data_IF_195381202274
#
_entry.id   IF_195381202274
#
_cell.length_a   1.000
_cell.length_b   1.000
_cell.length_c   1.000
_cell.angle_alpha   90.00
_cell.angle_beta   90.00
_cell.angle_gamma   90.00
#
_symmetry.space_group_name_H-M   'P 1'
#
loop_
_entity.id
_entity.type
_entity.pdbx_description
1 polymer ?
#
# COMPACT_ATOMS: atom_id res chain seq x y z
N UNK A 1 -28.52 -30.51 5.36
CA UNK A 1 -27.86 -29.99 4.16
C UNK A 1 -26.98 -30.99 3.76
N UNK A 2 -26.84 -31.48 2.28
CA UNK A 2 -26.43 -32.17 1.51
C UNK A 2 -25.16 -32.52 1.87
N UNK A 3 -24.77 -33.51 1.76
CA UNK A 3 -22.79 -33.92 2.10
C UNK A 3 -22.35 -33.25 1.22
N UNK A 4 -22.59 -32.83 -0.31
CA UNK A 4 -21.70 -32.17 -0.88
C UNK A 4 -21.53 -30.72 -1.09
N UNK A 5 -22.97 -30.37 -0.38
CA UNK A 5 -22.82 -28.86 0.15
C UNK A 5 -22.00 -28.49 0.84
N UNK A 6 -21.59 -29.43 2.38
CA UNK A 6 -20.30 -29.17 3.33
C UNK A 6 -19.04 -29.52 2.76
N UNK A 7 -18.75 -30.06 1.97
CA UNK A 7 -17.51 -29.87 0.56
C UNK A 7 -17.15 -28.86 -0.02
N UNK A 8 -18.38 -28.28 -0.47
CA UNK A 8 -18.41 -26.99 -1.41
C UNK A 8 -17.87 -26.26 -0.49
N UNK A 9 -18.43 -26.13 0.73
CA UNK A 9 -18.53 -24.81 1.60
C UNK A 9 -17.31 -24.80 2.70
N UNK A 10 -16.56 -26.52 3.05
CA UNK A 10 -15.44 -26.48 3.21
C UNK A 10 -14.15 -25.96 2.17
N UNK A 11 -14.06 -26.24 0.93
CA UNK A 11 -13.58 -25.71 -0.12
C UNK A 11 -13.32 -24.05 0.00
N UNK A 12 -14.51 -23.81 -0.33
CA UNK A 12 -14.55 -22.21 0.04
C UNK A 12 -13.86 -21.41 1.04
N UNK A 13 -13.87 -21.74 1.81
CA UNK A 13 -13.67 -21.67 3.66
C UNK A 13 -11.90 -21.77 3.30
N UNK A 14 -11.57 -22.77 2.65
CA UNK A 14 -9.85 -22.64 2.57
C UNK A 14 -9.60 -21.77 0.95
N UNK A 15 -10.08 -21.87 0.40
CA UNK A 15 -9.94 -20.92 -0.50
C UNK A 15 -9.97 -19.33 -0.24
N UNK A 16 -10.96 -18.68 0.57
CA UNK A 16 -11.03 -17.57 1.19
C UNK A 16 -9.83 -17.51 2.37
N UNK A 17 -9.29 -18.68 3.20
CA UNK A 17 -8.20 -18.23 4.24
C UNK A 17 -7.42 -18.33 3.64
N UNK A 18 -7.16 -19.05 2.71
CA UNK A 18 -5.90 -18.97 1.68
C UNK A 18 -5.31 -17.72 1.36
N UNK A 19 -6.62 -16.83 0.66
CA UNK A 19 -6.62 -16.31 -0.06
C UNK A 19 -5.59 -14.84 0.89
N UNK A 20 -6.47 -14.95 2.55
CA UNK A 20 -6.39 -13.61 3.21
C UNK A 20 -5.13 -14.02 3.73
N UNK A 21 -4.71 -15.17 4.20
CA UNK A 21 -3.19 -15.68 4.94
C UNK A 21 -2.16 -15.12 3.58
N UNK A 22 -2.58 -14.77 2.24
CA UNK A 22 -1.47 -14.85 1.18
C UNK A 22 -1.35 -12.99 1.34
N UNK A 23 -2.51 -12.54 1.27
CA UNK A 23 -2.59 -11.21 1.38
C UNK A 23 -1.97 -10.21 2.41
N UNK A 24 -1.96 -11.03 3.77
CA UNK A 24 -1.57 -10.55 4.56
C UNK A 24 -0.06 -10.58 4.86
N UNK A 25 0.80 -11.90 4.32
CA UNK A 25 1.85 -11.86 4.38
C UNK A 25 2.54 -11.38 2.90
N UNK A 26 1.61 -11.12 2.17
CA UNK A 26 2.41 -10.03 1.38
C UNK A 26 2.34 -8.76 2.06
N UNK A 27 1.75 -7.89 2.62
CA UNK A 27 1.77 -6.90 2.97
C UNK A 27 2.73 -6.76 4.25
N UNK A 28 3.04 -7.90 5.17
CA UNK A 28 4.15 -8.09 5.97
C UNK A 28 4.86 -7.72 5.53
N UNK A 29 5.62 -8.62 4.30
CA UNK A 29 6.65 -9.03 2.98
C UNK A 29 7.17 -7.08 2.81
N UNK A 30 6.30 -6.61 2.29
CA UNK A 30 6.15 -5.35 2.13
C UNK A 30 6.60 -4.58 2.75
N UNK A 31 5.44 -4.14 3.67
CA UNK A 31 5.97 -3.02 4.79
C UNK A 31 7.78 -3.32 5.74
N UNK A 32 8.14 -4.59 5.40
CA UNK A 32 9.36 -4.81 6.20
C UNK A 32 10.45 -4.68 5.46
N UNK A 33 10.09 -5.92 4.60
CA UNK A 33 11.16 -5.76 2.99
C UNK A 33 11.70 -4.51 2.34
N UNK A 34 10.16 -4.20 2.19
CA UNK A 34 10.48 -2.76 0.85
C UNK A 34 11.06 -1.34 1.26
N UNK A 35 12.63 -1.21 0.20
CA UNK A 35 13.37 -0.60 0.31
C UNK A 35 12.82 0.84 -0.56
N UNK A 36 12.82 1.84 0.21
CA UNK A 36 12.32 3.04 -0.69
C UNK A 36 13.15 3.78 -1.59
N UNK A 37 12.69 4.08 -2.25
CA UNK A 37 13.74 4.79 -3.44
C UNK A 37 14.22 6.30 -2.36
N UNK A 38 15.46 6.69 -3.46
CA UNK A 38 16.11 8.08 -2.71
C UNK A 38 15.85 8.95 -3.74
N UNK A 39 14.98 10.15 -3.33
CA UNK A 39 15.16 11.25 -4.54
C UNK A 39 15.80 12.30 -4.29
N UNK A 40 17.27 11.86 -5.09
CA UNK A 40 18.28 12.93 -4.97
C UNK A 40 17.83 14.48 -5.41
N UNK A 41 17.20 15.29 -6.18
CA UNK A 41 16.75 16.81 -6.02
C UNK A 41 15.07 16.94 -5.43
N UNK A 42 14.93 16.75 -4.63
CA UNK A 42 13.19 16.98 -4.17
C UNK A 42 12.85 18.14 -4.79
N UNK A 43 11.60 18.35 -5.74
CA UNK A 43 10.92 19.40 -5.87
C UNK A 43 9.86 19.65 -5.12
N UNK A 44 9.45 21.01 -5.04
CA UNK A 44 8.41 21.32 -4.24
C UNK A 44 7.53 20.12 -3.81
N UNK A 45 6.96 19.53 -4.90
CA UNK A 45 5.47 18.84 -4.65
C UNK A 45 6.28 17.10 -3.88
N UNK A 46 7.38 17.05 -3.98
CA UNK A 46 8.27 15.69 -3.31
C UNK A 46 7.99 16.41 -2.10
N UNK A 47 8.21 17.38 -1.29
CA UNK A 47 7.96 17.58 0.01
C UNK A 47 6.61 18.17 0.81
N UNK A 48 6.10 19.05 0.09
CA UNK A 48 4.41 19.28 0.25
C UNK A 48 3.09 18.19 -0.99
N UNK A 49 2.06 18.70 -0.48
CA UNK A 49 0.46 18.14 -0.84
C UNK A 49 0.38 19.25 -1.89
N UNK A 50 -0.54 19.19 -2.86
CA UNK A 50 -1.55 19.60 -3.69
C UNK A 50 -1.77 21.20 -3.34
N UNK A 51 -2.06 21.36 -2.19
CA UNK A 51 -2.40 22.69 -1.35
C UNK A 51 -1.51 23.00 -0.63
N UNK A 52 0.09 22.56 -0.90
CA UNK A 52 0.95 23.13 -0.05
C UNK A 52 1.29 22.83 1.05
N UNK A 53 0.30 21.95 1.48
CA UNK A 53 1.04 21.51 3.30
C UNK A 53 2.02 20.57 3.00
N UNK A 54 2.54 20.59 4.11
CA UNK A 54 4.05 19.85 4.35
C UNK A 54 3.35 18.18 4.14
N UNK A 55 4.37 16.90 3.21
CA UNK A 55 4.10 15.83 3.73
C UNK A 55 4.48 15.38 4.78
N UNK A 56 3.47 14.29 5.40
CA UNK A 56 3.93 13.39 6.83
C UNK A 56 5.55 13.12 6.53
N UNK A 57 6.50 12.89 7.18
CA UNK A 57 7.86 12.49 7.30
C UNK A 57 7.50 10.78 8.18
N UNK A 58 8.80 10.08 7.59
CA UNK A 58 8.29 9.30 8.87
C UNK A 58 10.22 9.05 8.66
N UNK A 59 11.04 8.47 10.49
CA UNK A 59 12.00 8.34 10.31
C UNK A 59 12.64 6.80 10.03
N UNK A 60 11.30 5.71 9.98
CA UNK A 60 11.83 4.52 9.21
C UNK A 60 11.07 4.43 8.00
N UNK A 61 11.74 3.14 7.16
CA UNK A 61 11.37 3.11 5.77
C UNK A 61 9.98 2.18 6.11
N UNK A 62 9.51 1.09 6.96
CA UNK A 62 8.68 0.39 7.56
C UNK A 62 7.09 1.46 7.59
N UNK A 63 7.85 2.78 8.26
CA UNK A 63 6.37 3.77 8.27
C UNK A 63 6.26 4.21 7.13
N UNK A 64 6.75 4.63 6.20
CA UNK A 64 6.08 5.07 5.12
C UNK A 64 5.62 3.64 4.03
N UNK A 65 6.03 2.54 4.41
CA UNK A 65 5.83 1.32 3.59
C UNK A 65 4.22 1.42 4.06
N UNK A 66 3.99 1.27 5.42
CA UNK A 66 2.50 0.87 6.33
C UNK A 66 1.69 2.07 5.97
N UNK A 67 1.94 3.18 5.76
CA UNK A 67 0.96 4.28 5.25
C UNK A 67 0.70 4.19 4.00
N UNK A 68 2.06 3.68 3.06
CA UNK A 68 1.05 3.37 1.49
C UNK A 68 0.18 2.09 1.68
N UNK A 69 0.38 1.18 2.46
CA UNK A 69 -0.42 0.23 2.68
C UNK A 69 -1.56 0.59 3.24
N UNK A 70 -2.04 1.53 4.18
CA UNK A 70 -3.00 2.17 4.60
C UNK A 70 -3.89 2.49 3.68
N UNK A 71 -3.02 3.59 2.77
CA UNK A 71 -3.75 4.90 1.75
C UNK A 71 -4.17 3.54 0.80
N UNK A 72 -3.63 2.11 0.31
CA UNK A 72 -4.75 1.36 -0.79
C UNK A 72 -5.78 0.97 0.02
N UNK A 73 -6.03 0.27 0.84
CA UNK A 73 -6.76 -0.12 1.86
C UNK A 73 -7.87 0.42 2.37
N UNK A 74 -7.83 1.56 2.26
CA UNK A 74 -8.68 2.31 3.38
C UNK A 74 -9.36 3.44 2.36
N UNK A 75 -8.52 3.77 1.22
CA UNK A 75 -9.19 4.57 0.38
C UNK A 75 -9.09 4.44 -1.41
N UNK A 76 -8.21 3.03 -1.63
CA UNK A 76 -7.97 2.52 -3.01
C UNK A 76 -6.80 2.87 -3.51
N UNK A 77 -6.40 4.21 -3.08
CA UNK A 77 -5.08 4.69 -3.44
C UNK A 77 -3.79 4.46 -3.90
N UNK A 78 -3.30 4.06 -4.71
CA UNK A 78 -1.76 3.60 -5.13
C UNK A 78 -0.89 4.69 -4.61
N UNK A 79 -0.39 4.63 -3.27
CA UNK A 79 1.15 5.44 -3.09
C UNK A 79 1.64 4.59 -3.13
N UNK A 80 3.38 5.02 -2.89
CA UNK A 80 4.60 5.03 -3.06
C UNK A 80 5.32 5.45 -1.98
N UNK A 81 5.64 5.00 -1.00
CA UNK A 81 7.08 5.12 -0.50
C UNK A 81 8.30 5.53 -0.89
N UNK A 82 9.37 6.43 -0.40
CA UNK A 82 10.40 7.44 -1.20
C UNK A 82 11.14 7.69 0.24
N UNK A 83 11.97 7.78 -0.20
CA UNK A 83 13.29 8.90 0.58
C UNK A 83 13.41 10.26 0.09
N UNK A 84 13.51 11.27 1.07
CA UNK A 84 14.28 12.31 0.65
C UNK A 84 14.60 13.62 1.77
N UNK A 85 15.65 13.88 1.62
CA UNK A 85 16.18 14.90 2.40
C UNK A 85 16.41 13.77 3.94
N UNK A 86 16.63 12.55 3.70
CA UNK A 86 16.80 11.88 4.66
C UNK A 86 16.11 11.39 5.71
N UNK A 87 14.65 11.62 5.30
CA UNK A 87 13.04 10.44 5.59
C UNK A 87 12.61 10.34 4.45
N UNK A 88 11.45 9.29 5.03
CA UNK A 88 10.70 8.82 4.23
C UNK A 88 9.32 9.44 4.19
N UNK A 89 8.60 9.18 3.26
CA UNK A 89 7.51 9.94 2.58
C UNK A 89 6.95 8.56 2.13
N UNK A 90 5.38 9.50 1.63
CA UNK A 90 4.67 8.63 0.94
C UNK A 90 4.49 9.91 -0.28
N UNK A 91 3.78 9.25 -1.43
CA UNK A 91 2.62 10.06 -2.82
C UNK A 91 2.82 8.91 -3.75
N UNK A 92 1.99 9.75 -4.93
CA UNK A 92 1.58 8.94 -5.85
C UNK A 92 2.82 8.97 -6.76
N UNK A 93 2.84 7.97 -7.60
CA UNK A 93 4.26 7.72 -8.28
C UNK A 93 3.02 8.46 -9.22
N UNK A 94 3.83 9.29 -10.34
CA UNK A 94 3.61 10.15 -11.40
C UNK A 94 3.21 8.98 -12.82
N UNK A 95 3.76 8.03 -13.08
CA UNK A 95 3.48 6.92 -13.67
C UNK A 95 2.48 5.66 -13.21
N UNK A 96 1.68 5.62 -12.26
CA UNK A 96 0.80 4.68 -11.90
C UNK A 96 -0.66 5.14 -12.63
N UNK A 97 -0.45 3.72 -13.64
CA UNK A 97 -1.61 4.27 -14.32
C UNK A 97 -3.14 3.88 -13.61
N UNK A 98 -2.76 3.23 -12.82
CA UNK A 98 -4.29 3.23 -11.46
C UNK A 98 -3.95 3.87 -10.69
N UNK A 99 -4.17 5.59 -10.05
CA UNK A 99 -4.14 5.98 -9.08
C UNK A 99 -4.45 5.41 -8.13
N UNK A 100 -6.07 5.51 -8.73
CA UNK A 100 -7.19 4.88 -7.67
C UNK A 100 -7.65 3.06 -8.12
N UNK A 101 -7.47 2.00 -7.16
CA UNK A 101 -8.29 0.99 -7.73
C UNK A 101 -10.08 0.75 -7.63
N UNK A 102 -10.21 1.59 -7.25
CA UNK A 102 -11.58 2.02 -6.80
C UNK A 102 -12.60 2.71 -8.04
N UNK A 103 -12.81 2.15 -8.80
CA UNK A 103 -13.32 2.65 -10.16
C UNK A 103 -14.69 2.83 -10.21
N UNK A 104 -15.51 2.99 -8.89
CA UNK A 104 -16.96 3.58 -8.42
C UNK A 104 -16.76 4.62 -8.22
N UNK A 105 -15.73 5.49 -7.90
CA UNK A 105 -15.19 7.30 -7.61
C UNK A 105 -15.31 8.03 -8.72
#
# INVERSE_FOLDING_TARGET
>A
MKRENKKKLKKAGYIAGGTILGAAAGILIYVFGHKPDEVANPCFRTLHRADGTPKVTFDKAWEANWQSVKQLILHGELCNSYKANGKYLTGHSRNALFRNINFLK
#
